data_IF_608655630056
#
_entry.id   IF_608655630056
#
_cell.length_a   1.000
_cell.length_b   1.000
_cell.length_c   1.000
_cell.angle_alpha   90.00
_cell.angle_beta   90.00
_cell.angle_gamma   90.00
#
_symmetry.space_group_name_H-M   'P 1'
#
loop_
_entity.id
_entity.type
_entity.pdbx_description
1 polymer ?
#
# COMPACT_ATOMS: atom_id res chain seq x y z
N UNK A 1 11.62 25.68 37.50
CA UNK A 1 11.59 26.84 35.76
C UNK A 1 12.26 25.06 34.54
N UNK A 2 13.65 25.13 35.13
CA UNK A 2 14.42 24.31 34.25
C UNK A 2 13.43 22.71 33.79
N UNK A 3 13.69 21.98 34.83
CA UNK A 3 12.68 20.91 34.64
C UNK A 3 11.69 20.85 33.81
N UNK A 4 10.82 21.98 33.76
CA UNK A 4 9.26 22.11 33.08
C UNK A 4 9.77 22.49 31.80
N UNK A 5 10.82 23.20 31.27
CA UNK A 5 11.27 23.10 29.93
C UNK A 5 11.51 21.65 29.50
N UNK A 6 11.95 20.87 30.13
CA UNK A 6 12.71 19.89 29.88
C UNK A 6 11.40 19.14 29.38
N UNK A 7 10.60 19.16 30.26
CA UNK A 7 9.15 18.18 29.64
C UNK A 7 8.61 18.65 28.64
N UNK A 8 8.45 19.88 28.45
CA UNK A 8 7.98 20.20 27.28
C UNK A 8 8.53 19.82 25.65
N UNK A 9 9.82 20.03 25.93
CA UNK A 9 10.68 19.24 25.00
C UNK A 9 10.58 18.07 24.76
N UNK A 10 10.53 17.24 25.50
CA UNK A 10 10.40 15.81 25.56
C UNK A 10 9.24 15.49 24.90
N UNK A 11 7.85 16.08 25.45
CA UNK A 11 6.80 16.24 24.81
C UNK A 11 6.80 16.40 23.04
N UNK A 12 7.14 17.27 22.88
CA UNK A 12 7.25 17.90 21.36
C UNK A 12 8.08 17.32 20.58
N UNK A 13 9.41 16.18 21.09
CA UNK A 13 9.84 15.41 20.45
C UNK A 13 8.63 14.17 20.12
N UNK A 14 8.12 13.47 20.89
CA UNK A 14 7.29 12.29 20.94
C UNK A 14 6.20 12.44 19.54
N UNK A 15 5.70 13.78 19.63
CA UNK A 15 4.51 13.80 18.88
C UNK A 15 5.26 13.92 17.00
N UNK A 16 6.27 14.28 16.73
CA UNK A 16 6.88 14.32 15.58
C UNK A 16 7.02 13.01 15.29
N UNK A 17 7.88 12.49 16.09
CA UNK A 17 8.20 10.44 15.56
C UNK A 17 7.22 9.64 15.32
N UNK A 18 5.80 9.93 16.02
CA UNK A 18 4.61 9.18 15.99
C UNK A 18 4.11 9.59 14.63
N UNK A 19 4.04 10.81 14.09
CA UNK A 19 3.31 11.30 13.10
C UNK A 19 4.57 10.57 11.58
N UNK A 20 5.83 10.63 12.38
CA UNK A 20 6.84 10.12 11.18
C UNK A 20 6.66 8.95 10.86
N UNK A 21 6.48 7.98 12.00
CA UNK A 21 6.10 6.57 11.63
C UNK A 21 5.15 5.85 11.35
N UNK A 22 4.06 6.82 11.27
CA UNK A 22 2.45 6.45 10.08
C UNK A 22 2.94 6.83 8.78
N UNK A 23 4.03 8.06 8.89
CA UNK A 23 3.58 8.72 7.20
C UNK A 23 4.85 7.47 6.90
N UNK A 24 5.29 6.30 7.73
CA UNK A 24 6.45 5.64 6.96
C UNK A 24 5.81 4.18 6.86
N UNK A 25 4.34 4.12 6.71
CA UNK A 25 4.01 3.22 7.05
C UNK A 25 3.61 2.61 5.28
N UNK A 26 4.23 1.89 4.84
CA UNK A 26 3.45 1.32 3.43
C UNK A 26 2.12 0.05 3.30
N UNK A 27 1.58 0.46 2.84
CA UNK A 27 0.35 -0.39 2.23
C UNK A 27 0.86 -1.47 1.16
N UNK A 28 0.16 -2.53 1.32
CA UNK A 28 0.35 -3.48 0.29
C UNK A 28 -0.77 -3.67 -0.88
N UNK A 29 -1.12 -3.61 -1.85
CA UNK A 29 -2.61 -4.03 -2.56
C UNK A 29 -1.87 -5.36 -3.05
N UNK A 30 -2.78 -6.24 -3.70
CA UNK A 30 -2.58 -7.21 -4.64
C UNK A 30 -3.55 -7.16 -5.25
N UNK A 31 -3.20 -7.01 -6.52
CA UNK A 31 -4.25 -7.30 -7.68
C UNK A 31 -4.02 -8.21 -8.66
N UNK A 32 -5.13 -8.77 -8.72
CA UNK A 32 -5.55 -10.29 -9.53
C UNK A 32 -6.44 -9.77 -10.79
N UNK A 33 -6.10 -9.90 -11.87
CA UNK A 33 -6.11 -9.46 -13.12
C UNK A 33 -7.13 -10.91 -13.44
N UNK A 34 -7.65 -10.39 -14.08
CA UNK A 34 -8.21 -11.73 -15.11
C UNK A 34 -7.70 -12.31 -16.56
N UNK A 35 -7.34 -10.84 -17.30
CA UNK A 35 -7.17 -10.60 -18.31
C UNK A 35 -5.60 -10.09 -18.30
N UNK A 36 -4.96 -9.78 -19.10
CA UNK A 36 -3.38 -9.85 -19.79
C UNK A 36 -2.87 -8.04 -19.14
N UNK A 37 -1.88 -7.94 -19.13
CA UNK A 37 -1.13 -6.82 -18.68
C UNK A 37 -1.44 -5.82 -19.51
N UNK A 38 -1.93 -6.04 -20.88
CA UNK A 38 -2.13 -5.43 -21.88
C UNK A 38 -3.33 -4.30 -21.71
N UNK A 39 -4.33 -5.11 -20.82
CA UNK A 39 -5.64 -4.08 -20.44
C UNK A 39 -5.13 -3.47 -19.42
N UNK A 40 -5.01 -2.19 -19.64
CA UNK A 40 -4.04 -1.14 -18.62
C UNK A 40 -5.12 0.04 -18.83
N UNK A 41 -6.02 0.13 -18.93
CA UNK A 41 -7.09 0.73 -18.71
C UNK A 41 -7.71 1.30 -17.49
N UNK A 42 -7.85 -0.13 -17.03
CA UNK A 42 -8.37 0.29 -15.42
C UNK A 42 -7.42 0.11 -14.51
N UNK A 43 -6.21 -0.51 -14.68
CA UNK A 43 -5.22 -0.09 -14.06
C UNK A 43 -4.66 1.20 -13.94
N UNK A 44 -5.14 2.24 -14.93
CA UNK A 44 -4.66 3.60 -14.81
C UNK A 44 -5.63 4.26 -13.78
N UNK A 45 -6.69 3.99 -14.17
CA UNK A 45 -7.98 4.95 -13.44
C UNK A 45 -7.63 4.54 -11.60
N UNK A 46 -7.18 3.62 -11.90
CA UNK A 46 -7.21 2.65 -9.84
C UNK A 46 -6.16 3.41 -9.58
N UNK A 47 -4.52 3.64 -10.36
CA UNK A 47 -3.43 4.33 -9.91
C UNK A 47 -3.73 5.74 -9.65
N UNK A 48 -4.57 6.57 -10.31
CA UNK A 48 -5.12 8.08 -10.04
C UNK A 48 -5.89 8.11 -9.06
N UNK A 49 -7.04 7.28 -8.76
CA UNK A 49 -7.87 7.23 -8.40
C UNK A 49 -6.97 7.25 -6.46
N UNK A 50 -6.08 6.25 -6.51
CA UNK A 50 -4.88 6.02 -5.65
C UNK A 50 -4.37 7.33 -5.04
N UNK A 51 -3.93 7.74 -5.82
CA UNK A 51 -2.54 9.03 -5.97
C UNK A 51 -4.00 10.03 -5.25
N UNK A 52 -4.99 10.26 -6.11
CA UNK A 52 -5.41 11.46 -5.31
C UNK A 52 -6.07 11.36 -3.92
N UNK A 53 -5.66 9.90 -3.46
CA UNK A 53 -6.12 10.09 -1.84
C UNK A 53 -5.10 9.43 -1.44
N UNK A 54 -3.79 10.38 -1.75
CA UNK A 54 -2.46 10.15 -1.20
C UNK A 54 -1.98 8.86 -1.19
N UNK A 55 -2.00 8.04 -2.19
CA UNK A 55 -0.96 6.31 -1.89
C UNK A 55 -0.38 6.52 -3.28
N UNK A 56 1.02 6.69 -3.14
CA UNK A 56 1.77 6.48 -4.20
C UNK A 56 2.58 5.69 -4.62
N UNK A 57 2.67 4.90 -5.70
CA UNK A 57 3.72 3.39 -5.70
C UNK A 57 5.00 3.83 -5.58
N UNK A 58 6.00 3.65 -4.95
CA UNK A 58 7.33 4.19 -4.60
C UNK A 58 7.47 4.52 -3.31
N UNK A 59 6.55 5.27 -3.05
CA UNK A 59 6.42 5.87 -1.82
C UNK A 59 6.05 5.27 -0.75
N UNK A 60 4.21 5.09 -0.36
CA UNK A 60 4.01 4.24 0.41
C UNK A 60 2.58 3.26 0.19
N UNK A 61 2.85 3.01 -0.97
CA UNK A 61 1.79 1.96 -1.73
C UNK A 61 2.91 1.11 -2.62
N UNK A 62 2.78 0.04 -2.27
CA UNK A 62 3.43 -1.26 -3.19
C UNK A 62 1.99 -2.06 -3.88
N UNK A 63 2.32 -2.04 -5.00
CA UNK A 63 1.33 -3.01 -5.72
C UNK A 63 1.97 -4.57 -6.19
N UNK A 64 1.33 -5.55 -5.76
CA UNK A 64 1.69 -7.07 -6.29
C UNK A 64 0.24 -7.32 -7.24
N UNK A 65 0.88 -7.23 -8.34
CA UNK A 65 0.70 -7.35 -9.28
C UNK A 65 0.16 -9.32 -9.96
N UNK A 66 -0.85 -9.82 -10.25
CA UNK A 66 -0.89 -11.03 -10.84
C UNK A 66 -1.79 -11.28 -11.61
N UNK A 67 -1.85 -11.77 -13.10
CA UNK A 67 -2.28 -11.68 -14.41
C UNK A 67 -2.64 -13.15 -14.34
N UNK A 68 -4.20 -13.62 -14.82
CA UNK A 68 -3.97 -14.81 -15.42
C UNK A 68 -3.85 -15.19 -16.41
N UNK A 69 -4.07 -13.99 -17.29
CA UNK A 69 -3.90 -14.26 -18.73
C UNK A 69 -5.13 -15.24 -19.67
N UNK A 70 -6.17 -14.82 -18.89
CA UNK A 70 -7.01 -15.94 -19.39
C UNK A 70 -7.40 -17.59 -18.71
N UNK A 71 -6.67 -17.58 -18.19
CA UNK A 71 -5.64 -18.97 -17.54
C UNK A 71 -6.75 -19.04 -16.11
N UNK A 72 -7.67 -19.16 -16.02
CA UNK A 72 -8.21 -18.78 -14.60
C UNK A 72 -7.71 -19.92 -13.75
N UNK A 73 -7.73 -20.89 -13.88
CA UNK A 73 -7.24 -21.92 -13.36
C UNK A 73 -5.77 -21.91 -12.43
N UNK A 74 -5.47 -20.48 -12.90
CA UNK A 74 -4.05 -19.86 -11.90
C UNK A 74 -4.19 -18.88 -11.11
N UNK A 75 -5.38 -18.31 -10.95
CA UNK A 75 -6.19 -17.66 -9.82
C UNK A 75 -6.10 -18.35 -8.80
N UNK A 76 -6.27 -19.32 -8.13
CA UNK A 76 -6.02 -19.89 -6.59
C UNK A 76 -4.74 -19.41 -5.95
N UNK A 77 -3.69 -20.16 -7.20
CA UNK A 77 -2.22 -20.02 -6.57
C UNK A 77 -2.16 -18.77 -6.47
N UNK A 78 -2.43 -17.72 -7.22
CA UNK A 78 -2.30 -16.11 -7.48
C UNK A 78 -2.74 -15.91 -6.14
N UNK A 79 -3.95 -15.99 -5.48
CA UNK A 79 -4.28 -15.81 -4.60
C UNK A 79 -3.55 -16.11 -3.03
N UNK A 80 -3.29 -17.17 -3.23
CA UNK A 80 -2.92 -17.85 -1.75
C UNK A 80 -1.43 -17.12 -2.05
N UNK A 81 -0.62 -16.54 -3.33
CA UNK A 81 0.99 -15.78 -2.98
C UNK A 81 0.55 -14.11 -2.67
N UNK A 82 -0.51 -13.89 -2.66
CA UNK A 82 -0.62 -12.92 -2.49
C UNK A 82 -1.51 -12.53 -0.84
N UNK A 83 -1.86 -13.72 -0.24
CA UNK A 83 -2.15 -13.94 1.01
C UNK A 83 -1.42 -14.05 1.86
N UNK A 84 -0.02 -15.17 1.46
CA UNK A 84 1.53 -14.97 2.02
C UNK A 84 2.11 -13.57 2.19
N UNK A 85 1.75 -12.77 1.00
CA UNK A 85 2.76 -11.82 0.88
C UNK A 85 2.10 -10.54 1.95
N UNK A 86 0.87 -10.92 2.31
CA UNK A 86 -0.06 -9.95 3.35
C UNK A 86 -0.25 -9.06 2.84
N UNK A 87 -0.66 -9.20 1.59
CA UNK A 87 -1.28 -7.49 1.08
C UNK A 87 -2.52 -7.24 2.65
N UNK A 88 -2.72 -5.47 2.09
CA UNK A 88 -3.90 -5.15 2.81
C UNK A 88 -5.18 -5.30 2.77
N UNK A 89 -4.77 -5.35 0.97
CA UNK A 89 -6.09 -5.27 0.27
C UNK A 89 -6.22 -6.32 -0.80
N UNK A 90 -6.60 -6.56 -1.34
CA UNK A 90 -6.76 -7.63 -2.59
C UNK A 90 -7.88 -6.93 -3.69
N UNK A 91 -7.37 -6.74 -4.77
CA UNK A 91 -8.39 -6.42 -5.76
C UNK A 91 -8.51 -7.09 -7.21
N UNK A 92 -9.54 -7.69 -7.06
CA UNK A 92 -9.81 -8.34 -8.41
C UNK A 92 -10.86 -7.93 -9.31
#
# INVERSE_FOLDING_TARGET
MTIFRIAIAVLLLATPLAEAQQAEKVYRIGLLGLSSRSDITGLVALRQGLRDLGYEEGKNLVIEYRWAEGQYDRLPAFADELVRLKVDVLVT
#
